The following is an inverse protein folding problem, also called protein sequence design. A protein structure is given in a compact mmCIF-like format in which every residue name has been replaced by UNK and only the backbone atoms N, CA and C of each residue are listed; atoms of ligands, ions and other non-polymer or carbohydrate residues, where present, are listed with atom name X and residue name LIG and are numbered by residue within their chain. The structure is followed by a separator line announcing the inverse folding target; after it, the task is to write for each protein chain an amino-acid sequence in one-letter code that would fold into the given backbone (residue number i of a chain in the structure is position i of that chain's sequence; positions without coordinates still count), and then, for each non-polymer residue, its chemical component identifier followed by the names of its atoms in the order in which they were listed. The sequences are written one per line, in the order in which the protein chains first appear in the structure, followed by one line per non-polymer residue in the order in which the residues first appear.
data_IF_478323856835
#
_entry.id   IF_478323856835
#
_cell.length_a   1.000
_cell.length_b   1.000
_cell.length_c   1.000
_cell.angle_alpha   90.00
_cell.angle_beta   90.00
_cell.angle_gamma   90.00
#
_symmetry.space_group_name_H-M   'P 1'
#
loop_
_entity.id
_entity.type
_entity.pdbx_description
1 polymer ?
#
# COMPACT_ATOMS: atom_id res chain seq x y z
N UNK A 1 -15.44 -42.81 7.02
CA UNK A 1 -15.91 -42.44 5.51
C UNK A 1 -16.86 -40.87 5.48
N UNK A 2 -16.17 -40.35 5.30
CA UNK A 2 -16.91 -39.03 4.95
C UNK A 2 -17.43 -38.64 3.64
N UNK A 3 -18.91 -38.44 3.92
CA UNK A 3 -19.33 -38.20 2.79
C UNK A 3 -19.25 -36.88 2.06
N UNK A 4 -18.28 -36.68 0.93
CA UNK A 4 -18.59 -35.24 0.55
C UNK A 4 -19.57 -34.67 0.68
N UNK A 5 -19.79 -33.39 0.82
CA UNK A 5 -21.22 -32.60 0.79
C UNK A 5 -21.65 -32.63 -0.50
N UNK A 6 -21.12 -32.68 -1.57
CA UNK A 6 -21.48 -32.49 -2.94
C UNK A 6 -21.87 -33.52 -3.28
N UNK A 7 -23.63 -33.26 -4.05
CA UNK A 7 -23.99 -34.14 -4.72
C UNK A 7 -24.11 -33.42 -6.34
N UNK A 8 -22.74 -34.46 -6.62
CA UNK A 8 -22.14 -34.38 -8.35
C UNK A 8 -23.20 -33.87 -9.21
N UNK A 9 -24.30 -34.72 -9.43
CA UNK A 9 -25.90 -34.36 -10.33
C UNK A 9 -25.97 -32.91 -10.29
N UNK A 10 -26.13 -32.09 -9.26
CA UNK A 10 -26.51 -31.22 -8.37
C UNK A 10 -26.00 -29.69 -9.42
N UNK A 11 -24.47 -30.18 -8.81
CA UNK A 11 -23.47 -29.30 -9.59
C UNK A 11 -23.41 -29.79 -11.14
N UNK A 12 -23.50 -30.25 -11.64
CA UNK A 12 -23.63 -30.65 -13.16
C UNK A 12 -24.52 -29.88 -13.95
N UNK A 13 -25.48 -29.63 -13.06
CA UNK A 13 -27.40 -29.00 -13.29
C UNK A 13 -26.71 -27.45 -13.24
N UNK A 14 -26.61 -27.12 -12.31
CA UNK A 14 -25.85 -26.21 -11.85
C UNK A 14 -25.11 -25.19 -13.07
N UNK A 15 -24.28 -25.82 -13.26
CA UNK A 15 -23.30 -25.38 -13.97
C UNK A 15 -24.22 -25.38 -15.72
N UNK A 16 -24.56 -26.60 -16.08
CA UNK A 16 -25.48 -26.38 -17.61
C UNK A 16 -26.58 -24.97 -17.24
N UNK A 17 -26.90 -24.67 -16.63
CA UNK A 17 -28.24 -23.97 -16.09
C UNK A 17 -27.46 -22.45 -16.41
N UNK A 18 -26.53 -22.18 -15.58
CA UNK A 18 -25.84 -21.29 -16.25
C UNK A 18 -25.26 -20.81 -17.40
N UNK A 19 -24.76 -21.88 -17.90
CA UNK A 19 -24.48 -22.36 -19.42
C UNK A 19 -25.37 -21.64 -20.08
N UNK A 20 -26.70 -22.10 -19.81
CA UNK A 20 -28.03 -21.18 -20.65
C UNK A 20 -28.06 -19.89 -20.65
N UNK A 21 -28.02 -19.52 -20.06
CA UNK A 21 -27.89 -17.53 -19.79
C UNK A 21 -26.20 -16.96 -19.49
N UNK A 22 -25.43 -17.13 -20.64
CA UNK A 22 -24.43 -16.55 -20.94
C UNK A 22 -24.19 -15.42 -20.05
N UNK A 23 -25.28 -14.21 -20.84
CA UNK A 23 -24.86 -13.22 -20.32
C UNK A 23 -25.47 -12.80 -18.75
N UNK A 24 -26.15 -13.46 -18.52
CA UNK A 24 -26.21 -12.42 -17.22
C UNK A 24 -24.88 -12.91 -16.40
N UNK A 25 -24.66 -14.54 -16.30
CA UNK A 25 -23.72 -15.26 -15.47
C UNK A 25 -22.52 -14.15 -16.02
N UNK A 26 -22.50 -14.08 -16.94
CA UNK A 26 -21.23 -13.04 -17.11
C UNK A 26 -21.02 -12.10 -16.73
N UNK A 27 -22.24 -10.90 -16.94
CA UNK A 27 -22.04 -9.76 -16.02
C UNK A 27 -22.26 -9.86 -14.60
N UNK A 28 -22.63 -10.76 -13.70
CA UNK A 28 -22.07 -11.03 -12.25
C UNK A 28 -21.08 -11.52 -11.97
N UNK A 29 -20.01 -12.43 -12.26
CA UNK A 29 -19.27 -12.50 -12.69
C UNK A 29 -17.62 -11.61 -12.89
N UNK A 30 -18.37 -10.53 -14.24
CA UNK A 30 -17.56 -9.34 -13.81
C UNK A 30 -17.60 -8.73 -13.36
N UNK A 31 -18.93 -7.60 -12.35
CA UNK A 31 -19.32 -7.30 -11.25
C UNK A 31 -18.44 -7.75 -10.00
N UNK A 32 -18.59 -9.19 -9.76
CA UNK A 32 -18.24 -9.45 -8.76
C UNK A 32 -16.09 -9.38 -9.14
N UNK A 33 -16.29 -9.80 -9.85
CA UNK A 33 -14.50 -9.78 -10.15
C UNK A 33 -13.89 -8.51 -9.63
N UNK A 34 -14.78 -7.86 -9.87
CA UNK A 34 -14.19 -6.20 -10.32
C UNK A 34 -14.41 -5.67 -8.82
N UNK A 35 -15.17 -6.00 -8.49
CA UNK A 35 -15.94 -5.35 -7.17
C UNK A 35 -14.50 -6.02 -6.00
N UNK A 36 -13.89 -7.36 -6.10
CA UNK A 36 -12.92 -7.76 -5.47
C UNK A 36 -12.00 -7.32 -5.84
N UNK A 37 -11.37 -7.19 -7.00
CA UNK A 37 -10.16 -6.71 -7.48
C UNK A 37 -9.83 -5.40 -7.15
N UNK A 38 -11.06 -4.45 -7.07
CA UNK A 38 -10.93 -2.83 -5.91
C UNK A 38 -10.43 -2.93 -4.87
N UNK A 39 -11.54 -3.77 -3.93
CA UNK A 39 -11.23 -3.91 -2.45
C UNK A 39 -10.09 -4.83 -2.25
N UNK A 40 -9.56 -5.72 -2.99
CA UNK A 40 -8.13 -6.13 -2.64
C UNK A 40 -6.89 -5.55 -3.50
N UNK A 41 -7.46 -4.75 -4.30
CA UNK A 41 -5.85 -3.71 -4.82
C UNK A 41 -5.46 -2.81 -3.25
N UNK A 42 -6.69 -2.30 -2.80
CA UNK A 42 -6.72 -1.28 -1.83
C UNK A 42 -6.33 -1.49 -0.74
N UNK A 43 -6.10 -3.30 -0.39
CA UNK A 43 -5.74 -3.66 0.64
C UNK A 43 -4.41 -4.07 1.19
N UNK A 44 -3.86 -4.80 -0.81
CA UNK A 44 -2.72 -5.26 -0.88
C UNK A 44 -1.92 -3.80 -1.08
N UNK A 45 -1.92 -2.20 -1.48
CA UNK A 45 -1.47 -1.08 -1.31
C UNK A 45 -1.35 -1.19 0.03
N UNK A 46 -2.08 -0.69 0.92
CA UNK A 46 -2.03 -0.79 2.17
C UNK A 46 -1.03 -1.56 2.89
N UNK A 47 -1.38 -2.54 2.71
CA UNK A 47 -0.45 -3.53 3.39
C UNK A 47 1.09 -3.49 3.00
N UNK A 48 1.27 -3.43 1.92
CA UNK A 48 2.81 -3.37 0.90
C UNK A 48 3.49 -2.46 1.30
N UNK A 49 2.92 -1.01 1.55
CA UNK A 49 2.87 0.52 1.85
C UNK A 49 3.52 0.41 3.34
N UNK A 50 2.92 0.18 4.21
CA UNK A 50 2.86 0.11 5.48
C UNK A 50 4.02 -1.09 6.05
N UNK A 51 4.34 -2.12 5.31
CA UNK A 51 5.16 -2.93 5.72
C UNK A 51 6.25 -2.78 5.19
N UNK A 52 6.40 -1.67 3.72
CA UNK A 52 7.89 -1.25 3.54
C UNK A 52 8.49 0.26 4.56
N UNK A 53 7.31 0.86 4.62
CA UNK A 53 7.35 1.77 5.79
C UNK A 53 8.13 1.25 7.19
N UNK A 54 7.27 0.12 7.84
CA UNK A 54 7.99 -0.36 9.24
C UNK A 54 9.50 -0.76 8.59
N UNK A 55 10.05 -1.24 7.80
CA UNK A 55 11.21 -1.86 7.60
C UNK A 55 11.91 -0.45 7.15
N UNK A 56 11.81 0.21 6.72
CA UNK A 56 12.59 1.73 6.30
C UNK A 56 12.79 2.42 8.08
N UNK A 57 11.73 2.39 8.29
CA UNK A 57 12.01 3.09 9.95
C UNK A 57 12.92 2.39 10.67
N UNK A 58 12.91 1.48 10.86
CA UNK A 58 13.64 -0.03 11.85
C UNK A 58 15.30 0.55 11.49
N UNK A 59 15.57 1.21 9.96
CA UNK A 59 16.74 1.30 9.76
C UNK A 59 17.23 2.95 10.05
N UNK A 60 15.71 4.29 10.39
CA UNK A 60 16.10 5.37 10.83
C UNK A 60 16.62 5.77 12.00
N UNK A 61 17.47 6.74 12.23
CA UNK A 61 17.33 7.17 13.95
C UNK A 61 16.78 7.02 14.96
N UNK A 62 17.15 6.60 15.99
CA UNK A 62 15.70 6.18 17.28
C UNK A 62 15.11 8.18 17.73
N UNK A 63 15.78 9.04 17.62
CA UNK A 63 15.53 10.68 17.81
C UNK A 63 16.09 11.17 16.38
N UNK A 64 15.28 12.46 15.85
CA UNK A 64 15.97 13.36 15.35
C UNK A 64 15.85 14.62 15.60
N UNK A 65 16.60 15.62 15.87
CA UNK A 65 16.70 16.68 16.68
C UNK A 65 17.04 18.32 15.66
N UNK A 66 15.39 18.68 15.52
CA UNK A 66 15.45 20.25 14.27
C UNK A 66 15.72 21.34 14.93
N UNK A 67 16.23 22.03 15.05
CA UNK A 67 16.11 23.40 15.00
C UNK A 67 14.79 24.26 14.46
N UNK A 68 14.15 24.57 15.29
CA UNK A 68 13.11 25.60 14.65
C UNK A 68 13.27 27.10 15.59
N UNK A 69 12.33 28.17 14.63
CA UNK A 69 12.34 29.34 14.74
C UNK A 69 11.53 30.18 14.80
N UNK A 70 10.64 31.12 14.90
CA UNK A 70 9.16 31.22 14.48
C UNK A 70 9.60 31.74 12.68
N UNK A 71 10.71 31.77 11.60
CA UNK A 71 10.32 31.67 10.36
C UNK A 71 10.64 30.15 10.00
N UNK A 72 10.30 29.08 10.83
CA UNK A 72 10.15 27.58 10.41
C UNK A 72 11.68 27.56 11.06
N UNK A 73 11.79 26.19 9.91
CA UNK A 73 13.62 25.49 9.99
C UNK A 73 14.88 26.20 10.29
N UNK A 74 15.67 26.16 11.41
CA UNK A 74 17.02 26.50 10.89
C UNK A 74 18.18 25.76 11.52
N UNK A 75 19.61 26.04 10.88
CA UNK A 75 20.67 25.78 11.02
C UNK A 75 21.30 25.34 12.15
N UNK A 76 21.66 23.94 12.62
CA UNK A 76 22.08 23.57 14.04
C UNK A 76 23.38 23.74 13.72
N UNK A 77 24.57 24.44 14.62
CA UNK A 77 26.02 24.51 14.97
C UNK A 77 26.12 22.53 15.28
N UNK A 78 27.29 22.33 14.91
CA UNK A 78 27.58 20.78 14.72
C UNK A 78 28.29 20.96 16.57
N UNK A 79 29.57 21.54 16.63
CA UNK A 79 29.96 20.89 17.29
C UNK A 79 29.92 21.44 18.58
N UNK A 80 28.90 22.64 18.72
CA UNK A 80 28.53 23.00 20.10
C UNK A 80 27.34 21.68 20.05
N UNK A 81 26.28 21.61 19.69
CA UNK A 81 25.47 20.93 19.36
C UNK A 81 25.67 19.17 19.68
N UNK A 82 26.59 18.58 19.58
CA UNK A 82 26.22 17.23 19.77
C UNK A 82 27.49 17.07 21.41
N UNK A 83 28.46 18.07 21.76
CA UNK A 83 29.02 18.63 22.80
C UNK A 83 27.49 18.28 24.40
N UNK A 84 26.65 19.10 23.96
CA UNK A 84 25.37 19.24 24.71
C UNK A 84 25.10 17.83 24.98
N UNK A 85 25.07 17.19 23.61
CA UNK A 85 24.28 15.25 23.61
C UNK A 85 25.11 14.18 24.08
N UNK A 86 26.07 14.53 24.33
CA UNK A 86 27.02 13.80 24.71
C UNK A 86 27.13 13.71 26.57
N UNK A 87 26.66 14.65 26.87
CA UNK A 87 26.61 14.91 28.28
C UNK A 87 25.38 14.25 28.87
N UNK A 88 24.38 13.98 28.00
CA UNK A 88 22.91 13.18 28.58
C UNK A 88 23.27 11.60 28.70
N UNK A 89 22.96 11.21 29.75
CA UNK A 89 22.57 9.76 29.69
C UNK A 89 21.45 9.40 28.89
N UNK A 90 21.99 8.18 28.13
CA UNK A 90 20.86 7.70 27.65
C UNK A 90 20.97 7.93 25.96
N UNK A 91 21.45 8.84 25.60
CA UNK A 91 22.05 9.42 24.21
C UNK A 91 23.16 8.48 23.80
N UNK A 92 22.83 7.46 22.76
CA UNK A 92 23.90 7.31 21.88
C UNK A 92 24.65 7.65 20.11
N UNK A 93 25.56 7.70 20.07
CA UNK A 93 25.79 7.94 18.92
C UNK A 93 25.63 9.39 18.16
N UNK A 94 25.48 10.48 18.93
CA UNK A 94 24.91 11.38 18.55
C UNK A 94 25.89 12.22 17.39
N UNK A 95 25.32 12.27 15.92
CA UNK A 95 26.03 12.72 14.76
C UNK A 95 24.85 14.02 14.10
N UNK A 96 25.59 15.21 13.81
CA UNK A 96 24.82 15.84 12.55
C UNK A 96 25.12 15.30 10.83
N UNK A 97 23.23 15.69 10.72
CA UNK A 97 23.14 15.04 9.38
C UNK A 97 22.93 16.30 8.81
N UNK A 98 23.32 16.43 7.39
CA UNK A 98 23.10 17.05 6.60
C UNK A 98 21.80 16.44 5.27
N UNK A 99 20.75 16.72 5.53
CA UNK A 99 19.24 16.63 4.81
C UNK A 99 18.62 17.53 4.78
N UNK A 100 17.64 17.59 3.56
CA UNK A 100 16.86 18.17 2.84
C UNK A 100 15.96 17.64 1.97
N UNK A 101 15.47 18.99 1.07
CA UNK A 101 14.80 18.96 -0.31
C UNK A 101 15.11 19.57 -1.43
N UNK A 102 15.61 19.37 -2.40
CA UNK A 102 16.05 20.18 -3.47
C UNK A 102 15.18 19.93 -4.63
N UNK A 103 15.34 20.91 -6.04
CA UNK A 103 14.61 20.91 -7.33
C UNK A 103 15.63 20.08 -7.94
N UNK A 104 15.27 18.74 -8.12
CA UNK A 104 15.14 17.97 -9.10
C UNK A 104 14.63 18.32 -10.53
N UNK A 105 14.99 17.53 -11.59
CA UNK A 105 14.40 17.68 -13.32
C UNK A 105 12.73 17.31 -13.00
N UNK A 106 12.43 16.27 -12.31
CA UNK A 106 11.27 15.49 -12.14
C UNK A 106 10.21 16.15 -11.13
N UNK A 107 10.87 17.09 -10.57
CA UNK A 107 10.16 17.18 -8.91
C UNK A 107 10.98 17.48 -7.83
N UNK A 108 10.55 17.47 -6.88
CA UNK A 108 11.16 17.68 -5.24
C UNK A 108 12.37 16.71 -5.37
N UNK A 109 13.56 16.85 -4.48
CA UNK A 109 14.07 15.65 -4.38
C UNK A 109 14.86 15.82 -3.18
N UNK A 110 15.25 14.50 -2.37
CA UNK A 110 15.71 14.13 -1.28
C UNK A 110 17.17 13.99 -1.17
N UNK A 111 17.51 15.33 -0.35
CA UNK A 111 18.72 15.04 -0.86
C UNK A 111 20.12 14.75 1.06
N UNK A 112 20.70 13.92 0.79
CA UNK A 112 21.73 12.97 1.72
C UNK A 112 23.03 13.04 1.23
N UNK A 113 23.27 14.21 2.44
CA UNK A 113 24.87 14.50 2.74
C UNK A 113 25.71 13.51 3.33
N UNK A 114 26.68 12.81 2.62
CA UNK A 114 27.39 11.44 3.12
C UNK A 114 28.69 12.24 3.07
N UNK A 115 30.13 11.88 4.43
CA UNK A 115 31.05 12.08 4.72
C UNK A 115 32.04 10.88 3.77
N UNK A 116 32.02 9.74 3.64
CA UNK A 116 32.99 8.74 3.16
C UNK A 116 31.73 7.02 3.73
N UNK A 117 32.68 5.88 2.88
CA UNK A 117 31.69 5.37 2.55
C UNK A 117 31.50 3.63 3.75
N UNK A 118 31.50 4.31 4.76
CA UNK A 118 31.23 3.52 6.24
C UNK A 118 30.05 4.36 6.72
N UNK A 119 29.15 5.33 6.33
CA UNK A 119 28.40 5.60 7.32
C UNK A 119 27.31 4.66 8.03
N UNK A 120 27.43 4.05 9.05
CA UNK A 120 26.86 3.09 9.88
C UNK A 120 25.25 2.50 8.64
N UNK A 121 24.88 3.03 8.19
CA UNK A 121 24.02 2.29 7.37
C UNK A 121 23.87 1.77 6.37
N UNK A 122 23.68 0.42 6.93
CA UNK A 122 23.78 -1.12 6.31
C UNK A 122 23.68 -1.17 4.60
N UNK A 123 22.74 -0.01 3.78
CA UNK A 123 22.21 -0.15 2.78
C UNK A 123 23.27 0.53 1.80
N UNK A 124 24.28 1.51 2.16
CA UNK A 124 24.93 2.23 1.57
C UNK A 124 26.45 1.43 1.09
N UNK A 125 26.75 0.06 2.33
CA UNK A 125 27.93 -0.39 2.22
C UNK A 125 28.49 -1.32 0.92
N UNK A 126 27.47 -1.14 -0.01
CA UNK A 126 28.02 -1.90 -1.15
C UNK A 126 28.14 -0.80 -2.29
N UNK A 127 28.26 -0.04 -2.51
CA UNK A 127 28.22 1.24 -2.84
C UNK A 127 29.80 1.81 -3.28
N UNK A 128 30.39 2.00 -4.42
CA UNK A 128 31.17 2.53 -4.33
C UNK A 128 31.90 4.28 -3.87
N UNK A 129 32.94 4.51 -3.02
CA UNK A 129 32.89 5.46 -2.45
C UNK A 129 32.58 6.79 -3.42
N UNK A 130 31.89 7.87 -2.41
CA UNK A 130 31.55 8.66 -3.29
C UNK A 130 32.38 10.30 -2.93
N UNK A 131 32.53 10.53 -4.02
CA UNK A 131 33.20 12.39 -4.12
C UNK A 131 32.75 13.30 -4.20
N UNK A 132 33.21 14.22 -3.76
CA UNK A 132 32.50 16.03 -4.20
C UNK A 132 32.10 15.62 -5.69
N UNK A 133 31.06 16.61 -6.63
CA UNK A 133 30.24 16.20 -7.81
C UNK A 133 30.23 14.65 -8.16
N UNK A 134 29.86 13.79 -7.33
CA UNK A 134 29.30 13.00 -8.01
C UNK A 134 28.17 12.27 -6.55
N UNK A 135 27.15 11.25 -7.06
CA UNK A 135 26.28 11.28 -6.52
C UNK A 135 25.48 9.58 -6.82
N UNK A 136 25.35 9.58 -5.74
CA UNK A 136 24.29 7.72 -6.00
C UNK A 136 22.64 8.12 -5.98
N UNK A 137 21.91 7.56 -6.73
CA UNK A 137 21.03 8.21 -7.36
C UNK A 137 19.43 7.20 -6.68
N UNK A 138 18.27 7.26 -6.61
CA UNK A 138 17.05 6.22 -6.67
C UNK A 138 16.69 6.37 -7.97
N UNK A 139 16.07 5.48 -7.96
CA UNK A 139 15.43 4.87 -9.29
C UNK A 139 14.02 5.41 -10.03
N UNK A 140 13.88 6.53 -9.44
CA UNK A 140 13.25 7.49 -9.76
C UNK A 140 13.77 8.63 -10.72
N UNK A 141 15.17 9.20 -10.20
CA UNK A 141 16.15 9.83 -10.72
C UNK A 141 17.21 9.53 -11.53
N UNK A 142 17.14 8.10 -12.21
CA UNK A 142 17.99 7.68 -13.45
C UNK A 142 17.94 7.92 -14.59
N UNK A 143 18.30 9.30 -15.42
CA UNK A 143 18.03 9.93 -16.39
C UNK A 143 18.17 8.33 -17.54
N UNK A 144 17.27 8.89 -18.55
CA UNK A 144 16.77 7.95 -19.88
C UNK A 144 18.18 7.87 -20.75
N UNK A 145 19.28 8.75 -20.44
CA UNK A 145 20.33 8.58 -21.22
C UNK A 145 21.76 8.08 -19.97
N UNK A 146 22.13 7.14 -20.42
CA UNK A 146 22.98 6.72 -19.02
C UNK A 146 24.51 7.79 -19.18
N UNK A 147 24.44 8.73 -19.79
CA UNK A 147 25.63 10.18 -19.33
C UNK A 147 25.05 11.51 -19.26
N UNK A 148 23.67 11.56 -18.83
CA UNK A 148 23.20 12.50 -18.40
C UNK A 148 23.70 13.08 -17.25
N UNK A 149 23.82 14.33 -16.88
CA UNK A 149 24.90 14.97 -15.51
C UNK A 149 23.70 15.01 -14.63
N UNK A 150 22.85 14.43 -13.56
CA UNK A 150 22.53 14.81 -12.54
C UNK A 150 22.03 16.11 -11.76
N UNK A 151 21.06 17.41 -12.93
CA UNK A 151 21.05 18.74 -12.32
C UNK A 151 20.13 18.55 -10.99
N UNK A 152 21.01 19.13 -9.53
CA UNK A 152 20.47 19.68 -8.32
C UNK A 152 20.31 21.20 -8.42
N UNK A 153 18.98 21.93 -8.18
CA UNK A 153 18.72 23.33 -7.90
C UNK A 153 18.26 23.24 -6.55
N UNK A 154 19.28 24.33 -5.64
CA UNK A 154 19.39 24.89 -4.27
C UNK A 154 19.26 26.12 -4.41
N UNK A 155 20.20 26.70 -2.98
CA UNK A 155 20.31 27.59 -2.94
C UNK A 155 21.45 27.77 -4.07
N UNK A 156 22.36 27.06 -4.24
CA UNK A 156 23.02 27.22 -5.08
C UNK A 156 22.95 25.82 -6.27
N UNK A 157 23.20 25.68 -7.47
CA UNK A 157 22.72 25.23 -8.57
C UNK A 157 23.77 24.17 -8.90
N UNK A 158 23.70 22.87 -8.69
CA UNK A 158 25.16 21.67 -8.52
C UNK A 158 24.55 20.38 -10.05
N UNK A 159 25.52 20.41 -11.22
CA UNK A 159 25.60 19.51 -11.66
C UNK A 159 26.51 18.70 -11.56
N UNK A 160 26.06 17.16 -10.88
CA UNK A 160 26.88 16.13 -10.31
C UNK A 160 26.68 14.82 -11.21
N UNK A 161 27.82 14.00 -11.50
CA UNK A 161 27.73 12.93 -11.96
C UNK A 161 27.22 11.69 -11.00
N UNK A 162 26.67 10.86 -12.06
CA UNK A 162 25.80 9.49 -11.35
C UNK A 162 26.86 8.55 -11.36
N UNK A 163 27.41 7.96 -10.47
CA UNK A 163 28.29 6.89 -10.41
C UNK A 163 27.88 5.68 -9.01
N UNK A 164 26.59 5.68 -8.98
CA UNK A 164 25.69 4.67 -8.92
C UNK A 164 24.47 4.56 -8.86
N UNK A 165 23.46 3.47 -8.49
CA UNK A 165 21.85 3.40 -8.29
C UNK A 165 21.82 2.77 -6.40
N UNK A 166 20.40 3.55 -5.72
CA UNK A 166 20.63 2.72 -4.77
C UNK A 166 20.19 1.40 -4.72
N UNK A 167 20.29 0.79 -4.05
CA UNK A 167 19.93 -0.93 -3.73
C UNK A 167 18.59 -1.22 -4.02
N UNK A 168 18.15 -1.60 -4.73
CA UNK A 168 16.45 -2.01 -5.35
C UNK A 168 15.62 -2.43 -3.91
N UNK A 169 16.27 -3.27 -2.83
CA UNK A 169 15.40 -3.45 -1.49
C UNK A 169 15.02 -2.05 -0.50
N UNK A 170 15.35 -0.87 -1.24
CA UNK A 170 15.31 -0.06 -0.33
C UNK A 170 14.61 1.31 -1.33
N UNK A 171 14.32 0.51 -2.63
CA UNK A 171 13.57 1.42 -3.60
C UNK A 171 12.71 2.48 -3.37
N UNK A 172 11.38 1.81 -2.64
CA UNK A 172 10.52 2.25 -2.30
C UNK A 172 10.61 3.86 -0.86
N UNK A 173 11.75 4.11 -0.09
CA UNK A 173 12.06 5.13 0.42
C UNK A 173 13.18 5.78 -0.21
N UNK A 174 13.94 5.43 -1.25
CA UNK A 174 15.03 5.78 -1.84
C UNK A 174 14.69 6.42 -2.99
N UNK A 175 13.79 6.46 -4.19
CA UNK A 175 13.04 6.22 -5.23
C UNK A 175 13.32 8.20 -5.71
N UNK A 176 13.30 8.85 -4.80
CA UNK A 176 13.51 10.20 -5.67
C UNK A 176 14.37 10.49 -4.10
N UNK A 177 15.65 9.73 -3.97
CA UNK A 177 16.30 10.58 -3.21
C UNK A 177 18.28 10.39 -3.71
N UNK A 178 18.74 11.34 -4.10
CA UNK A 178 19.91 11.15 -4.05
C UNK A 178 20.86 12.10 -2.75
N UNK A 179 21.77 10.84 -2.85
CA UNK A 179 22.52 10.58 -1.93
C UNK A 179 24.24 11.50 -2.75
N UNK A 180 24.96 12.42 -1.98
CA UNK A 180 26.18 13.18 -2.30
C UNK A 180 26.92 13.20 -1.10
N UNK A 181 28.13 13.78 -2.02
CA UNK A 181 29.37 13.97 -0.78
C UNK A 181 28.46 15.69 0.31
N UNK A 182 28.66 15.68 1.73
CA UNK A 182 28.19 16.67 2.42
C UNK A 182 28.75 17.85 2.07
N UNK A 183 29.60 17.98 1.15
CA UNK A 183 29.62 19.11 1.00
C UNK A 183 29.42 19.83 0.02
N UNK A 184 28.90 18.79 -0.83
CA UNK A 184 27.70 19.46 -2.26
C UNK A 184 26.71 19.28 -1.35
N UNK A 185 26.08 18.65 -0.46
CA UNK A 185 24.65 19.33 0.26
C UNK A 185 24.52 19.91 1.01
N UNK A 186 25.82 20.66 1.55
CA UNK A 186 25.97 21.73 2.11
C UNK A 186 25.62 22.99 1.28
N UNK A 187 26.21 22.52 0.04
CA UNK A 187 26.28 23.99 -0.98
C UNK A 187 24.83 24.06 -1.34
N UNK A 188 24.31 22.56 -1.70
CA UNK A 188 22.81 22.87 -2.44
C UNK A 188 21.89 23.31 -1.80
N UNK A 189 21.85 23.37 -0.08
CA UNK A 189 21.07 23.60 1.07
C UNK A 189 21.73 25.05 1.56
N UNK A 190 22.32 25.69 1.62
CA UNK A 190 23.26 26.70 1.81
C UNK A 190 23.53 26.53 3.30
N UNK A 191 23.97 25.47 3.74
CA UNK A 191 24.70 25.37 5.45
C UNK A 191 25.93 25.83 4.99
N UNK A 192 26.70 26.11 5.94
CA UNK A 192 28.05 26.44 6.66
C UNK A 192 28.76 25.35 6.97
N UNK A 193 30.27 25.00 7.21
CA UNK A 193 30.76 23.53 6.99
C UNK A 193 30.72 23.09 8.57
N UNK A 194 30.53 24.23 9.45
CA UNK A 194 30.12 23.35 10.66
C UNK A 194 28.25 23.72 11.00
N UNK A 195 27.98 23.64 10.12
CA UNK A 195 26.34 23.21 10.12
C UNK A 195 25.46 21.92 9.86
N UNK A 196 24.37 21.93 10.67
CA UNK A 196 23.77 20.35 10.04
C UNK A 196 22.21 21.10 9.81
N UNK A 197 21.80 20.41 9.00
CA UNK A 197 20.04 20.09 9.04
C UNK A 197 19.54 19.83 10.34
N UNK A 198 19.84 18.62 10.57
CA UNK A 198 19.47 17.96 11.81
C UNK A 198 20.37 17.22 12.91
N UNK A 199 19.81 16.61 13.89
CA UNK A 199 20.64 16.42 14.44
C UNK A 199 19.85 14.35 14.50
N UNK A 200 20.70 13.30 14.59
CA UNK A 200 20.33 12.14 14.80
C UNK A 200 21.23 11.89 16.18
N UNK A 201 20.30 10.82 16.61
CA UNK A 201 20.66 10.14 18.22
C UNK A 201 20.21 8.95 17.86
N UNK A 202 20.79 8.05 18.77
CA UNK A 202 20.33 6.77 19.06
C UNK A 202 19.97 6.68 20.67
N UNK A 203 18.98 5.47 20.84
CA UNK A 203 18.68 5.42 22.17
C UNK A 203 19.05 4.22 22.63
N UNK A 204 19.00 3.82 24.17
CA UNK A 204 18.79 2.75 24.54
C UNK A 204 18.41 1.35 24.08
N UNK A 205 16.75 2.11 24.62
CA UNK A 205 15.96 1.55 23.86
C UNK A 205 14.49 2.86 23.77
N UNK A 206 13.77 1.74 22.47
CA UNK A 206 13.16 2.90 22.33
C UNK A 206 11.77 3.87 23.25
N UNK A 207 11.78 2.66 24.46
CA UNK A 207 10.10 3.21 25.22
C UNK A 207 11.51 4.54 26.09
N UNK A 208 12.56 4.67 26.20
CA UNK A 208 13.11 5.87 26.87
C UNK A 208 13.30 7.06 25.64
N UNK A 209 13.10 7.10 24.64
CA UNK A 209 13.30 8.27 23.69
C UNK A 209 11.83 9.13 23.57
N UNK A 210 10.98 8.88 23.91
CA UNK A 210 10.03 9.71 24.60
C UNK A 210 10.30 10.41 26.15
N UNK A 211 10.92 9.58 26.60
CA UNK A 211 11.46 10.20 28.49
C UNK A 211 12.54 11.04 27.66
N UNK A 212 13.48 10.89 27.12
CA UNK A 212 14.70 11.67 27.12
C UNK A 212 14.01 12.88 26.49
N UNK A 213 12.64 13.37 25.91
CA UNK A 213 11.95 14.41 25.05
C UNK A 213 12.32 15.56 25.73
N UNK A 214 11.81 15.81 27.44
CA UNK A 214 11.96 16.76 27.87
C UNK A 214 13.58 17.03 27.98
N UNK A 215 14.65 16.52 28.35
CA UNK A 215 15.95 16.80 28.96
C UNK A 215 16.74 16.87 27.40
N UNK A 216 16.17 16.09 26.46
CA UNK A 216 16.39 17.14 25.11
C UNK A 216 16.34 18.34 24.67
N UNK A 217 14.74 18.40 24.98
CA UNK A 217 14.20 19.96 25.22
C UNK A 217 15.26 21.07 25.61
N UNK A 218 15.64 20.94 27.31
CA UNK A 218 15.95 21.61 27.71
C UNK A 218 17.70 21.95 27.96
N UNK A 219 18.33 20.80 27.05
CA UNK A 219 19.84 20.65 27.02
C UNK A 219 20.46 22.00 25.38
N UNK A 220 19.85 22.92 24.95
CA UNK A 220 19.40 23.68 23.77
C UNK A 220 19.17 25.16 24.22
N UNK A 221 20.10 25.87 23.91
CA UNK A 221 19.71 27.41 24.33
C UNK A 221 18.57 27.63 23.41
N UNK A 222 18.18 27.06 22.32
CA UNK A 222 16.91 27.53 21.15
C UNK A 222 16.01 26.39 21.04
N UNK A 223 14.98 26.47 20.59
CA UNK A 223 13.67 25.61 20.67
C UNK A 223 14.44 24.59 19.40
N UNK A 224 14.12 23.31 19.84
CA UNK A 224 13.76 22.18 19.11
C UNK A 224 12.88 22.00 18.86
N UNK A 225 12.33 21.01 17.92
CA UNK A 225 11.67 19.98 17.32
C UNK A 225 12.37 18.88 17.73
N UNK A 226 11.69 17.78 18.36
CA UNK A 226 11.89 16.79 18.38
C UNK A 226 10.95 15.34 18.06
N UNK A 227 11.52 14.63 17.28
CA UNK A 227 10.44 13.82 16.67
C UNK A 227 11.26 11.86 16.72
N UNK A 228 10.28 11.29 17.45
CA UNK A 228 10.68 9.96 17.25
C UNK A 228 10.92 9.32 16.08
N UNK A 229 11.46 7.61 16.52
CA UNK A 229 11.27 7.08 15.35
C UNK A 229 9.66 6.52 15.05
N UNK A 230 9.03 6.20 16.38
CA UNK A 230 7.45 5.90 16.46
C UNK A 230 6.78 6.79 16.27
N UNK A 231 7.15 7.91 16.23
CA UNK A 231 6.30 9.01 15.50
C UNK A 231 6.28 9.29 14.59
N UNK A 232 7.33 9.23 13.82
CA UNK A 232 7.47 9.44 11.83
C UNK A 232 7.02 7.87 11.53
N UNK A 233 7.00 6.78 12.05
CA UNK A 233 6.04 5.47 11.66
C UNK A 233 4.73 5.87 11.96
N UNK A 234 4.21 6.33 12.40
CA UNK A 234 2.44 6.34 13.04
C UNK A 234 2.43 7.69 12.35
N UNK A 235 2.84 8.59 11.65
CA UNK A 235 2.76 9.65 10.66
C UNK A 235 2.76 9.31 9.26
N UNK A 236 3.74 8.44 9.11
CA UNK A 236 3.77 7.76 7.60
C UNK A 236 2.55 6.81 7.53
N UNK A 237 1.91 5.95 8.48
CA UNK A 237 1.52 5.20 8.57
C UNK A 237 0.32 5.74 8.33
N UNK A 238 -0.41 6.71 8.72
CA UNK A 238 -1.70 7.41 8.82
C UNK A 238 -1.61 8.45 7.52
N UNK A 239 -0.61 8.60 6.94
CA UNK A 239 -0.32 9.31 5.47
C UNK A 239 -0.99 8.16 4.29
N UNK A 240 -0.53 7.06 4.60
CA UNK A 240 -0.39 5.90 3.65
C UNK A 240 -1.92 5.51 3.96
N UNK A 241 -2.72 5.13 5.05
CA UNK A 241 -3.87 4.88 5.43
C UNK A 241 -4.59 5.94 5.05
N UNK A 242 -4.69 7.45 4.85
CA UNK A 242 -5.59 8.48 4.18
C UNK A 242 -5.59 8.13 2.75
N UNK A 243 -4.03 7.86 2.07
CA UNK A 243 -4.26 8.18 0.88
C UNK A 243 -5.05 6.56 0.25
N UNK A 244 -4.74 5.55 0.62
CA UNK A 244 -4.99 4.15 0.36
C UNK A 244 -6.58 3.90 0.26
N UNK A 245 -7.17 5.02 1.64
CA UNK A 245 -8.60 4.89 2.00
C UNK A 245 -9.39 5.57 1.00
N UNK A 246 -9.17 6.52 0.15
CA UNK A 246 -9.99 7.22 -0.79
C UNK A 246 -9.92 6.70 -1.85
N UNK A 247 -9.18 5.62 -2.56
CA UNK A 247 -9.81 4.71 -3.17
C UNK A 247 -10.48 3.78 -2.97
N UNK A 248 -11.16 3.58 -1.17
CA UNK A 248 -11.74 3.39 -1.21
C UNK A 248 -13.57 3.73 -0.96
N UNK A 249 -13.10 4.81 -1.22
CA UNK A 249 -14.77 5.41 -1.42
C UNK A 249 -15.13 4.90 -2.96
N UNK A 250 -14.53 4.41 -3.78
CA UNK A 250 -14.88 3.91 -4.89
C UNK A 250 -16.02 2.48 -4.55
N UNK A 251 -15.73 1.94 -3.73
CA UNK A 251 -16.45 0.66 -3.38
C UNK A 251 -17.98 0.81 -3.02
N UNK A 252 -18.31 1.96 -2.01
CA UNK A 252 -19.50 2.29 -2.12
C UNK A 252 -20.24 1.94 -3.64
N UNK A 253 -20.19 3.11 -4.34
CA UNK A 253 -21.18 3.14 -5.74
C UNK A 253 -20.58 1.60 -6.30
N UNK A 254 -19.58 0.73 -6.23
CA UNK A 254 -19.24 -0.33 -6.72
C UNK A 254 -20.51 -1.13 -6.55
N UNK A 255 -20.50 -1.48 -5.06
CA UNK A 255 -21.13 -2.61 -3.95
C UNK A 255 -22.78 -1.90 -4.69
N UNK A 256 -23.36 -0.56 -4.34
CA UNK A 256 -24.72 -0.23 -4.93
C UNK A 256 -24.73 -1.24 -6.30
N UNK A 257 -23.92 -1.07 -7.40
CA UNK A 257 -23.77 -1.55 -8.51
C UNK A 257 -24.14 -2.68 -8.32
N UNK A 258 -23.81 -3.40 -7.87
CA UNK A 258 -23.11 -4.89 -7.63
C UNK A 258 -25.09 -5.15 -6.90
N UNK A 259 -25.49 -4.35 -5.89
CA UNK A 259 -26.64 -4.89 -5.24
C UNK A 259 -27.99 -4.71 -5.94
N UNK A 260 -27.74 -3.37 -6.92
CA UNK A 260 -28.84 -3.09 -8.00
C UNK A 260 -28.46 -3.93 -9.07
N UNK A 261 -27.38 -5.09 -9.65
CA UNK A 261 -27.71 -5.50 -10.74
C UNK A 261 -28.11 -7.18 -10.09
N UNK A 262 -27.50 -7.93 -8.53
CA UNK A 262 -28.31 -8.65 -8.27
C UNK A 262 -29.54 -8.71 -7.74
N UNK A 263 -30.55 -7.09 -7.92
CA UNK A 263 -31.63 -7.19 -7.78
C UNK A 263 -32.27 -7.08 -8.70
N UNK A 264 -32.00 -6.87 -9.81
CA UNK A 264 -32.64 -7.02 -11.04
C UNK A 264 -32.58 -8.33 -11.88
N UNK A 265 -31.74 -8.78 -11.77
CA UNK A 265 -31.01 -10.56 -12.35
C UNK A 265 -32.18 -11.33 -11.07
N UNK A 266 -32.25 -10.58 -10.08
CA UNK A 266 -33.09 -11.29 -8.93
C UNK A 266 -34.97 -11.47 -9.43
N UNK A 267 -35.35 -10.00 -9.78
CA UNK A 267 -36.71 -9.34 -10.58
C UNK A 267 -36.38 -9.89 -11.96
N UNK A 268 -35.49 -10.60 -12.82
CA UNK A 268 -35.74 -11.07 -14.16
C UNK A 268 -36.06 -12.84 -13.92
N UNK A 269 -34.86 -13.28 -12.66
CA UNK A 269 -35.94 -14.24 -11.99
C UNK A 269 -36.84 -15.24 -11.39
N UNK A 270 -37.48 -13.68 -10.74
CA UNK A 270 -39.20 -13.66 -10.39
C UNK A 270 -39.81 -14.27 -11.18
N UNK A 271 -39.10 -14.38 -12.75
CA UNK A 271 -40.06 -14.26 -14.33
C UNK A 271 -40.12 -16.29 -13.90
N UNK A 272 -39.29 -16.50 -13.35
CA UNK A 272 -38.77 -18.02 -13.21
C UNK A 272 -39.34 -18.91 -12.16
N UNK A 273 -39.97 -18.15 -11.83
CA UNK A 273 -40.77 -19.05 -10.14
C UNK A 273 -41.34 -20.24 -10.43
N UNK A 274 -41.77 -20.51 -12.00
CA UNK A 274 -42.64 -21.55 -12.06
C UNK A 274 -41.07 -23.01 -12.35
N UNK A 275 -39.95 -22.33 -12.33
CA UNK A 275 -38.81 -23.77 -12.47
C UNK A 275 -38.93 -24.42 -10.99
N UNK A 276 -39.10 -23.48 -10.01
CA UNK A 276 -39.12 -24.08 -8.52
C UNK A 276 -40.22 -24.70 -8.54
N UNK A 277 -40.98 -24.21 -8.80
CA UNK A 277 -42.31 -25.23 -9.09
C UNK A 277 -42.01 -26.39 -9.40
N UNK A 278 -41.85 -26.48 -11.16
CA UNK A 278 -42.31 -27.52 -11.42
C UNK A 278 -40.46 -28.59 -10.80
N UNK A 279 -39.49 -28.33 -9.97
CA UNK A 279 -38.61 -28.85 -9.10
C UNK A 279 -39.74 -30.00 -7.85
N UNK A 280 -40.40 -28.93 -7.63
CA UNK A 280 -41.28 -29.20 -6.20
C UNK A 280 -42.34 -30.15 -6.73
N UNK A 281 -42.89 -30.09 -7.74
CA UNK A 281 -44.01 -30.91 -8.64
C UNK A 281 -43.20 -32.17 -9.10
N UNK A 282 -41.65 -32.33 -9.22
CA UNK A 282 -40.72 -33.66 -9.59
C UNK A 282 -40.36 -34.01 -8.39
N UNK A 283 -40.78 -33.45 -7.34
CA UNK A 283 -40.36 -34.49 -5.57
C UNK A 283 -39.25 -33.80 -5.08
N UNK A 284 -38.76 -33.09 -5.96
CA UNK A 284 -37.14 -32.03 -5.35
C UNK A 284 -37.83 -30.85 -3.84
N UNK A 285 -36.75 -31.69 -2.77
CA UNK A 285 -36.78 -31.09 -1.40
C UNK A 285 -36.74 -29.49 -1.55
N UNK A 286 -37.12 -29.03 -0.58
CA UNK A 286 -36.78 -26.80 -0.09
C UNK A 286 -35.05 -27.18 -0.18
N UNK A 287 -34.62 -27.84 0.46
CA UNK A 287 -33.05 -28.59 0.80
C UNK A 287 -32.35 -28.51 -0.38
N UNK A 288 -32.74 -29.18 -1.41
CA UNK A 288 -32.14 -29.73 -2.77
C UNK A 288 -32.03 -28.71 -3.50
N UNK A 289 -33.79 -27.21 -3.29
CA UNK A 289 -33.31 -26.45 -4.68
C UNK A 289 -32.13 -24.82 -3.85
N UNK A 290 -32.54 -25.04 -2.48
CA UNK A 290 -31.53 -23.96 -1.68
C UNK A 290 -30.08 -24.51 -2.06
N UNK A 291 -29.52 -26.08 -2.10
CA UNK A 291 -28.57 -26.23 -2.41
C UNK A 291 -28.55 -25.51 -4.12
N UNK A 292 -28.86 -26.19 -4.83
CA UNK A 292 -28.80 -25.63 -6.44
C UNK A 292 -28.71 -24.07 -6.25
N UNK A 293 -29.63 -23.55 -5.57
CA UNK A 293 -28.70 -21.88 -5.58
C UNK A 293 -27.09 -21.83 -5.15
N UNK A 294 -26.96 -22.27 -3.76
CA UNK A 294 -25.78 -22.39 -3.45
C UNK A 294 -24.49 -22.84 -4.12
N UNK A 295 -24.70 -24.23 -4.98
CA UNK A 295 -23.66 -24.57 -6.19
C UNK A 295 -23.80 -23.36 -7.14
N UNK A 296 -25.28 -22.68 -7.53
CA UNK A 296 -24.81 -21.80 -9.08
C UNK A 296 -24.10 -20.77 -8.30
N UNK A 297 -24.21 -20.30 -7.12
CA UNK A 297 -23.15 -19.08 -6.64
C UNK A 297 -21.86 -19.41 -6.30
N UNK A 298 -22.01 -20.73 -6.02
CA UNK A 298 -20.20 -21.13 -5.82
C UNK A 298 -19.82 -21.26 -6.86
N UNK A 299 -20.49 -21.83 -8.24
CA UNK A 299 -19.68 -21.95 -9.77
C UNK A 299 -19.26 -20.40 -9.82
N UNK A 300 -20.11 -19.44 -9.67
CA UNK A 300 -19.90 -17.69 -10.43
C UNK A 300 -18.92 -17.22 -9.28
N UNK A 301 -19.42 -17.53 -8.18
CA UNK A 301 -18.59 -16.49 -7.00
C UNK A 301 -17.20 -17.10 -7.06
N UNK A 302 -16.54 -18.25 -6.49
CA UNK A 302 -15.42 -18.82 -6.64
C UNK A 302 -14.21 -18.13 -7.97
N UNK A 303 -14.96 -18.41 -9.02
CA UNK A 303 -13.80 -17.89 -9.68
C UNK A 303 -13.78 -16.49 -9.95
N UNK A 304 -15.09 -15.63 -9.54
CA UNK A 304 -14.94 -14.30 -9.74
C UNK A 304 -13.95 -13.68 -8.43
N UNK A 305 -14.01 -14.67 -6.98
CA UNK A 305 -13.00 -13.98 -6.08
C UNK A 305 -11.70 -14.26 -6.20
N UNK A 306 -11.24 -15.29 -7.04
CA UNK A 306 -9.57 -15.82 -7.76
C UNK A 306 -9.54 -14.94 -8.31
N UNK A 307 -10.23 -14.42 -9.83
CA UNK A 307 -10.10 -13.40 -11.05
C UNK A 307 -10.35 -12.20 -10.19
N UNK A 308 -10.73 -11.82 -9.42
CA UNK A 308 -10.76 -10.22 -8.79
C UNK A 308 -9.02 -10.28 -8.42
N UNK A 309 -8.94 -11.06 -7.16
CA UNK A 309 -7.96 -10.96 -6.58
C UNK A 309 -6.60 -11.33 -7.59
N UNK A 310 -6.82 -12.08 -8.38
CA UNK A 310 -5.43 -12.37 -9.43
C UNK A 310 -5.33 -10.97 -10.35
N UNK A 311 -6.20 -9.90 -10.81
CA UNK A 311 -6.79 -9.06 -11.48
C UNK A 311 -5.83 -7.71 -10.11
N UNK A 312 -6.29 -7.91 -8.86
CA UNK A 312 -5.73 -6.98 -8.21
C UNK A 312 -3.78 -7.38 -7.97
N UNK A 313 -3.30 -8.77 -8.13
CA UNK A 313 -2.13 -8.66 -7.69
C UNK A 313 -1.68 -8.60 -9.26
N UNK A 314 -1.89 -8.47 -10.48
CA UNK A 314 -1.24 -8.16 -11.57
C UNK A 314 -1.58 -6.84 -12.06
N UNK A 315 -2.39 -6.19 -11.22
CA UNK A 315 -2.54 -4.35 -11.53
C UNK A 315 -1.07 -3.91 -10.79
N UNK A 316 -0.78 -4.88 -9.41
CA UNK A 316 -0.20 -3.60 -8.20
C UNK A 316 1.33 -4.67 -8.89
N UNK A 317 1.45 -5.71 -8.69
CA UNK A 317 2.70 -6.22 -9.40
C UNK A 317 3.44 -6.48 -10.63
N UNK A 318 2.54 -6.18 -11.75
CA UNK A 318 3.17 -6.17 -13.08
C UNK A 318 3.65 -5.37 -13.27
N UNK A 319 5.38 -5.54 -13.96
CA UNK A 319 6.11 -4.59 -14.57
C UNK A 319 5.48 -3.76 -15.64
N UNK A 320 5.55 -2.48 -15.14
CA UNK A 320 5.21 -1.75 -16.27
C UNK A 320 3.80 -0.44 -15.95
N UNK A 321 3.01 -1.18 -15.23
CA UNK A 321 2.07 -0.58 -14.56
C UNK A 321 2.29 0.58 -13.54
N UNK A 322 2.62 1.60 -13.99
CA UNK A 322 2.85 3.06 -13.25
C UNK A 322 1.91 3.73 -13.18
N UNK A 323 0.57 3.67 -13.50
CA UNK A 323 -0.43 4.62 -13.07
C UNK A 323 -0.96 4.46 -11.66
N UNK A 324 -1.15 3.50 -10.96
CA UNK A 324 -1.59 3.42 -9.16
C UNK A 324 -0.60 3.92 -8.94
N UNK A 325 0.52 4.06 -8.50
CA UNK A 325 1.74 4.63 -8.27
C UNK A 325 1.69 5.76 -8.44
N UNK A 326 1.37 6.57 -10.04
CA UNK A 326 1.44 7.74 -10.33
C UNK A 326 0.04 8.41 -9.54
N UNK A 327 -1.12 7.75 -9.41
CA UNK A 327 -2.31 8.12 -8.95
C UNK A 327 -2.14 8.77 -7.48
N UNK A 328 -1.39 8.08 -7.06
CA UNK A 328 -1.40 8.23 -5.29
C UNK A 328 -0.62 8.87 -4.72
N UNK A 329 0.87 8.65 -5.25
CA UNK A 329 1.85 9.42 -5.19
C UNK A 329 2.82 10.19 -5.72
N UNK A 330 2.43 10.67 -7.10
CA UNK A 330 2.41 11.67 -7.70
C UNK A 330 4.17 11.02 -7.95
N UNK A 331 4.49 9.63 -8.21
CA UNK A 331 5.60 9.18 -8.66
C UNK A 331 6.36 9.18 -9.80
N UNK A 332 7.18 10.37 -10.45
CA UNK A 332 7.91 9.99 -11.84
C UNK A 332 8.52 9.02 -11.89
N UNK A 333 8.71 7.90 -12.56
CA UNK A 333 9.27 6.52 -13.12
C UNK A 333 8.95 5.26 -13.05
N UNK A 334 9.62 3.91 -13.09
CA UNK A 334 9.44 2.85 -12.84
C UNK A 334 8.58 2.90 -11.29
N UNK A 335 8.02 2.39 -11.02
CA UNK A 335 7.69 2.66 -9.63
C UNK A 335 8.58 1.61 -8.90
N UNK A 336 9.09 1.76 -7.69
CA UNK A 336 9.43 0.52 -6.72
C UNK A 336 9.03 -0.57 -6.35
N UNK A 337 10.02 -1.76 -6.96
CA UNK A 337 9.71 -3.06 -7.08
C UNK A 337 8.79 -3.07 -5.60
N UNK A 338 7.79 -3.55 -5.20
CA UNK A 338 6.69 -3.43 -3.86
C UNK A 338 7.16 -5.22 -3.64
N UNK A 339 8.01 -5.30 -2.74
CA UNK A 339 8.40 -6.41 -2.08
C UNK A 339 7.25 -7.10 -1.25
N UNK A 340 7.15 -8.41 -1.88
CA UNK A 340 5.86 -9.23 -1.23
C UNK A 340 6.38 -9.94 0.06
N UNK A 341 5.46 -9.44 1.04
CA UNK A 341 5.97 -10.43 2.42
C UNK A 341 4.93 -11.59 2.27
N UNK A 342 4.74 -12.81 1.86
CA UNK A 342 4.07 -13.77 1.56
C UNK A 342 3.04 -13.95 2.79
N UNK A 343 2.73 -13.89 3.78
CA UNK A 343 1.76 -13.06 4.75
C UNK A 343 0.94 -12.04 4.44
N UNK A 344 1.45 -11.03 3.98
CA UNK A 344 0.91 -9.91 3.65
C UNK A 344 -0.56 -10.24 2.51
N UNK A 345 -0.13 -11.17 1.42
CA UNK A 345 -0.83 -11.08 0.54
C UNK A 345 -1.89 -11.92 0.78
N UNK A 346 -1.54 -13.38 1.40
CA UNK A 346 -2.64 -14.28 1.90
C UNK A 346 -3.53 -13.06 2.80
N UNK A 347 -3.33 -12.33 3.83
CA UNK A 347 -4.00 -11.55 4.51
C UNK A 347 -5.20 -10.73 3.56
N UNK A 348 -4.58 -10.10 2.64
CA UNK A 348 -5.13 -9.10 1.94
C UNK A 348 -5.78 -9.95 0.93
N UNK A 349 -6.10 -11.18 0.56
CA UNK A 349 -6.58 -11.56 -0.42
C UNK A 349 -7.54 -12.39 0.53
N UNK A 350 -7.31 -12.96 1.58
CA UNK A 350 -8.86 -13.80 2.32
C UNK A 350 -9.44 -12.64 2.99
N UNK A 351 -8.83 -11.28 3.48
CA UNK A 351 -9.78 -10.12 3.66
C UNK A 351 -10.86 -9.94 2.30
N UNK A 352 -10.07 -9.37 1.82
CA UNK A 352 -11.00 -9.05 0.29
C UNK A 352 -11.99 -10.00 0.02
N UNK A 353 -11.87 -11.36 0.12
CA UNK A 353 -12.48 -12.41 -0.15
C UNK A 353 -13.63 -12.52 0.85
N UNK A 354 -13.67 -11.98 2.27
CA UNK A 354 -14.13 -12.53 2.79
C UNK A 354 -15.51 -11.46 3.20
N UNK A 355 -15.05 -10.24 2.88
CA UNK A 355 -15.56 -8.81 3.04
C UNK A 355 -16.53 -8.71 1.83
N UNK A 356 -16.40 -8.99 0.24
CA UNK A 356 -17.02 -9.17 -0.99
C UNK A 356 -17.89 -10.63 -0.71
N UNK A 357 -17.56 -11.78 -0.57
CA UNK A 357 -17.54 -12.73 -0.81
C UNK A 357 -18.86 -13.24 0.43
N UNK A 358 -19.05 -12.70 1.43
CA UNK A 358 -19.91 -13.34 2.44
C UNK A 358 -21.10 -12.34 2.06
N UNK A 359 -21.44 -11.03 1.67
CA UNK A 359 -22.47 -10.36 1.21
C UNK A 359 -23.17 -11.39 -0.02
N UNK A 360 -22.37 -11.79 -0.86
CA UNK A 360 -22.44 -12.53 -1.98
C UNK A 360 -22.88 -13.57 -1.89
N UNK A 361 -22.91 -14.54 -0.76
CA UNK A 361 -23.32 -15.74 -0.15
C UNK A 361 -24.46 -15.54 0.35
N UNK A 362 -24.40 -14.69 1.36
CA UNK A 362 -25.60 -14.27 2.05
C UNK A 362 -26.51 -13.65 1.49
N UNK A 363 -26.59 -13.16 0.34
CA UNK A 363 -27.80 -12.55 -0.71
C UNK A 363 -28.28 -13.66 -1.21
N UNK A 364 -27.13 -14.88 -2.07
CA UNK A 364 -27.74 -16.09 -2.63
C UNK A 364 -28.45 -16.78 -2.34
N UNK A 365 -27.99 -17.19 -0.45
CA UNK A 365 -28.74 -17.86 0.32
C UNK A 365 -30.14 -17.52 0.40
N UNK A 366 -30.30 -15.62 0.73
CA UNK A 366 -31.74 -15.05 0.95
C UNK A 366 -32.24 -15.50 -0.14
N UNK A 367 -31.84 -15.13 -1.74
CA UNK A 367 -32.45 -15.50 -2.83
C UNK A 367 -33.19 -16.92 -2.75
N UNK A 368 -32.40 -18.08 -2.42
CA UNK A 368 -32.14 -19.22 -2.04
C UNK A 368 -33.64 -19.64 -1.25
N UNK A 369 -33.64 -18.98 -0.29
CA UNK A 369 -34.24 -19.54 0.96
C UNK A 369 -35.82 -18.82 0.48
N UNK A 370 -35.82 -17.64 -0.23
CA UNK A 370 -37.07 -16.76 -0.56
C UNK A 370 -37.83 -17.95 -1.73
N UNK A 371 -37.01 -18.88 -2.17
CA UNK A 371 -37.32 -19.62 -3.60
C UNK A 371 -38.04 -20.64 -3.30
N UNK A 372 -37.25 -21.41 -2.14
CA UNK A 372 -37.28 -22.65 -1.64
C UNK A 372 -38.59 -22.66 -0.52
N UNK A 373 -39.00 -21.60 -0.23
CA UNK A 373 -40.06 -21.29 0.70
C UNK A 373 -41.76 -21.03 0.29
N UNK A 374 -41.84 -20.78 -1.33
CA UNK A 374 -43.01 -20.78 -2.17
C UNK A 374 -43.90 -22.05 -2.65
N UNK A 375 -45.18 -21.83 -2.18
CA UNK A 375 -45.99 -22.75 -3.19
C UNK A 375 -46.05 -23.15 -3.95
N UNK A 376 -45.62 -24.67 -4.32
CA UNK A 376 -45.43 -25.19 -5.66
C UNK A 376 -46.56 -24.35 -6.79
N UNK A 377 -47.86 -24.27 -5.94
CA UNK A 377 -49.20 -23.80 -6.92
C UNK A 377 -49.09 -22.63 -7.21
N UNK A 378 -48.64 -21.49 -6.03
CA UNK A 378 -48.68 -20.17 -6.48
C UNK A 378 -47.26 -19.54 -7.38
N UNK A 379 -45.87 -20.45 -7.36
CA UNK A 379 -45.04 -20.70 -8.41
C UNK A 379 -45.38 -21.11 -9.80
N UNK A 380 -45.98 -21.72 -9.60
CA UNK A 380 -46.80 -22.26 -11.72
C UNK A 380 -47.59 -21.59 -11.97
N UNK A 381 -48.86 -20.99 -10.65
CA UNK A 381 -49.30 -20.21 -11.38
C UNK A 381 -49.56 -18.64 -11.48
N UNK A 382 -48.12 -18.48 -11.21
CA UNK A 382 -47.90 -17.17 -11.13
C UNK A 382 -48.60 -16.40 -10.47
N UNK A 383 -48.32 -16.06 -8.85
CA UNK A 383 -49.24 -15.62 -8.26
C UNK A 383 -49.30 -13.85 -8.79
N UNK A 384 -50.88 -13.37 -8.35
CA UNK A 384 -51.55 -12.48 -8.86
C UNK A 384 -50.27 -11.06 -8.59
#
# INVERSE_FOLDING_TARGET
MMRMPWKAPLVVWAARDLMRHPLPTLLLWVSLASLVALVALVLLLDHTLSNALRRLTDQSPAVVVRRVTPGGWAPIPIEHALHRLQAIAGVLHPRGRVWGVVRGPGGPVTLVGVNDPVDHNTVFRSLPPLRAGEAWVGQGLVPETSDTPLLLGGRRDLTLKIVGQLPDDSAMATHDVAVVHVRDARRLLGLEADQASDLALDVFHEDEADALRSVLAGAFDWPVQITTRSEQLERGLADISQRSGILLIAFGPALLAMVLLVAAMGAAGRRRRWESGLFKALGWTSADILRLHIYRGLLVGVPALTAGVGAAYLLLFQPGITWVARLLFDWSGPPPGFYLTVQGVAGGFALSALLVGLPFLAAVFWTGWQTAGGDPADCIEGGL
#
